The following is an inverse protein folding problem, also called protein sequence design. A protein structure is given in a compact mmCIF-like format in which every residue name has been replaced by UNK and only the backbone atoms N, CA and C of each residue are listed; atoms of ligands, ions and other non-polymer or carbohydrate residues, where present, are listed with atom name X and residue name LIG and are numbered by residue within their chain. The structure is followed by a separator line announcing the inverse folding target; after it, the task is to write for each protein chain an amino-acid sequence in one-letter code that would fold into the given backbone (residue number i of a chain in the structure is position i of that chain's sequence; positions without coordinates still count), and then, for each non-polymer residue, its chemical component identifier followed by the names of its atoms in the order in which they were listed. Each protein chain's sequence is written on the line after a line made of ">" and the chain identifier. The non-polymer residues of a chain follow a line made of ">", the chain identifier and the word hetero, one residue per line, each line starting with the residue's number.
data_IF_735782033768
#
_entry.id   IF_735782033768
#
_cell.length_a   1.000
_cell.length_b   1.000
_cell.length_c   1.000
_cell.angle_alpha   90.00
_cell.angle_beta   90.00
_cell.angle_gamma   90.00
#
_symmetry.space_group_name_H-M   'P 1'
#
loop_
_entity.id
_entity.type
_entity.pdbx_description
1 polymer ?
#
# COMPACT_ATOMS: atom_id res chain seq x y z
N UNK A 1 22.16 -17.16 -8.00
CA UNK A 1 21.13 -17.39 -8.56
C UNK A 1 20.05 -18.28 -7.87
N UNK A 2 19.02 -18.05 -6.83
CA UNK A 2 18.21 -18.67 -6.38
C UNK A 2 17.78 -20.11 -6.30
N UNK A 3 18.10 -21.10 -6.77
CA UNK A 3 17.41 -22.36 -7.04
C UNK A 3 16.65 -22.99 -6.11
N UNK A 4 15.96 -22.18 -5.39
CA UNK A 4 14.65 -22.71 -4.89
C UNK A 4 13.55 -23.48 -5.88
N UNK A 5 13.15 -24.97 -5.42
CA UNK A 5 12.46 -25.37 -6.83
C UNK A 5 10.79 -24.64 -6.49
N UNK A 6 10.54 -23.76 -5.86
CA UNK A 6 9.62 -22.72 -5.46
C UNK A 6 8.88 -21.57 -6.45
N UNK A 7 10.25 -21.46 -7.00
CA UNK A 7 9.90 -20.34 -7.99
C UNK A 7 9.61 -21.22 -9.41
N UNK A 8 10.37 -22.21 -9.72
CA UNK A 8 9.81 -22.88 -11.10
C UNK A 8 8.27 -22.76 -10.48
N UNK A 9 7.81 -23.77 -9.87
CA UNK A 9 6.24 -23.58 -9.34
C UNK A 9 5.34 -22.04 -9.46
N UNK A 10 5.89 -21.16 -8.93
CA UNK A 10 5.06 -20.06 -8.97
C UNK A 10 5.32 -19.28 -10.33
N UNK A 11 6.45 -20.25 -11.31
CA UNK A 11 6.46 -19.29 -12.36
C UNK A 11 5.60 -20.03 -13.28
N UNK A 12 5.10 -20.99 -13.26
CA UNK A 12 4.25 -22.27 -14.12
C UNK A 12 2.94 -21.46 -13.79
N UNK A 13 2.68 -20.48 -12.19
CA UNK A 13 1.54 -20.30 -11.77
C UNK A 13 1.41 -18.73 -12.91
N UNK A 14 2.08 -17.91 -12.70
CA UNK A 14 2.25 -16.27 -13.38
C UNK A 14 4.13 -16.39 -14.12
N UNK A 15 3.80 -16.44 -15.07
CA UNK A 15 5.25 -16.44 -16.23
C UNK A 15 5.85 -15.03 -15.59
N UNK A 16 5.07 -13.94 -15.38
CA UNK A 16 5.48 -12.87 -14.95
C UNK A 16 5.87 -12.51 -13.25
N UNK A 17 6.08 -13.65 -12.81
CA UNK A 17 6.81 -13.58 -11.53
C UNK A 17 7.49 -12.42 -11.07
N UNK A 18 8.96 -12.41 -11.76
CA UNK A 18 9.77 -11.97 -11.85
C UNK A 18 9.39 -10.09 -12.42
N UNK A 19 8.22 -9.87 -12.35
CA UNK A 19 7.85 -8.00 -12.49
C UNK A 19 7.38 -7.63 -11.42
N UNK A 20 7.31 -5.89 -11.73
CA UNK A 20 6.99 -5.28 -10.67
C UNK A 20 5.42 -6.12 -9.76
N UNK A 21 4.20 -6.03 -11.23
CA UNK A 21 3.29 -6.43 -10.96
C UNK A 21 2.99 -8.34 -10.42
N UNK A 22 3.94 -9.37 -11.12
CA UNK A 22 4.18 -10.38 -10.33
C UNK A 22 4.77 -10.52 -9.16
N UNK A 23 6.14 -9.54 -8.29
CA UNK A 23 5.79 -10.20 -7.08
C UNK A 23 4.68 -9.18 -6.10
N UNK A 24 4.64 -7.60 -6.54
CA UNK A 24 3.13 -7.45 -5.83
C UNK A 24 2.25 -8.00 -5.75
N UNK A 25 1.64 -9.17 -6.30
CA UNK A 25 0.51 -9.67 -6.53
C UNK A 25 0.97 -11.09 -5.47
N UNK A 26 2.49 -11.76 -5.80
CA UNK A 26 2.55 -12.86 -4.78
C UNK A 26 2.46 -12.36 -3.47
N UNK A 27 2.83 -10.92 -3.23
CA UNK A 27 3.00 -10.50 -1.69
C UNK A 27 1.27 -10.52 -1.23
N UNK A 28 0.60 -9.97 -2.18
CA UNK A 28 -0.52 -9.37 -1.55
C UNK A 28 -1.48 -10.96 -1.53
N UNK A 29 -1.53 -11.84 -2.42
CA UNK A 29 -1.65 -13.27 -2.00
C UNK A 29 -1.62 -13.91 -1.28
N UNK A 30 -0.25 -14.18 -0.59
CA UNK A 30 0.13 -14.01 0.44
C UNK A 30 -0.48 -13.77 2.20
N UNK A 31 -0.61 -12.12 1.67
CA UNK A 31 -1.30 -11.90 3.24
C UNK A 31 -2.60 -12.28 3.18
N UNK A 32 -3.00 -12.76 2.04
CA UNK A 32 -4.55 -13.01 2.21
C UNK A 32 -4.87 -14.30 2.20
N UNK A 33 -4.01 -15.23 2.19
CA UNK A 33 -4.13 -16.93 2.09
C UNK A 33 -5.43 -17.11 3.34
N UNK A 34 -5.83 -16.27 4.38
CA UNK A 34 -6.40 -16.80 5.69
C UNK A 34 -7.85 -15.78 5.31
N UNK A 35 -7.90 -15.46 4.07
CA UNK A 35 -9.19 -14.37 3.81
C UNK A 35 -9.87 -14.67 2.51
N UNK A 36 -9.58 -16.62 1.69
CA UNK A 36 -10.09 -17.17 0.79
C UNK A 36 -11.04 -16.52 0.03
N UNK A 37 -12.10 -16.10 0.73
CA UNK A 37 -13.35 -14.91 0.19
C UNK A 37 -13.01 -13.94 -0.75
N UNK A 38 -11.80 -13.53 -0.47
CA UNK A 38 -11.39 -11.84 -1.63
C UNK A 38 -10.64 -12.05 -2.10
N UNK A 39 -9.59 -13.55 -2.71
CA UNK A 39 -9.16 -13.37 -3.74
C UNK A 39 -9.41 -13.50 -5.20
N UNK A 40 -8.45 -12.66 -5.78
CA UNK A 40 -8.09 -12.94 -7.13
C UNK A 40 -7.34 -14.75 -7.68
N UNK A 41 -6.44 -15.00 -6.41
CA UNK A 41 -5.31 -16.09 -6.98
C UNK A 41 -4.71 -16.64 -7.76
N UNK A 42 -3.70 -15.28 -8.28
CA UNK A 42 -2.78 -15.22 -9.25
C UNK A 42 -2.15 -16.29 -9.29
N UNK A 43 -1.70 -16.82 -7.66
CA UNK A 43 -0.38 -17.64 -7.51
C UNK A 43 -1.57 -19.31 -6.65
N UNK A 44 -2.23 -19.98 -7.23
CA UNK A 44 -3.15 -20.89 -6.79
C UNK A 44 -2.05 -22.11 -6.27
N UNK A 45 -0.78 -21.98 -6.41
CA UNK A 45 0.06 -22.76 -5.80
C UNK A 45 0.13 -22.58 -4.19
N UNK A 46 0.15 -21.68 -4.09
CA UNK A 46 0.37 -20.81 -2.50
C UNK A 46 -0.68 -21.88 -1.33
N UNK A 47 -1.86 -22.23 -2.22
CA UNK A 47 -2.91 -23.13 -1.16
C UNK A 47 -1.74 -24.70 -0.89
N UNK A 48 -0.60 -24.53 -1.22
CA UNK A 48 0.33 -26.03 -0.46
C UNK A 48 0.98 -24.73 0.14
N UNK A 49 0.66 -25.07 1.44
CA UNK A 49 1.20 -24.80 2.97
C UNK A 49 2.53 -24.89 2.41
N UNK A 50 3.45 -25.81 1.82
CA UNK A 50 4.76 -26.41 1.87
C UNK A 50 5.47 -24.67 0.60
N UNK A 51 4.32 -24.74 0.04
CA UNK A 51 4.98 -22.90 -1.03
C UNK A 51 5.07 -21.97 -0.25
N UNK A 52 4.23 -21.97 0.47
CA UNK A 52 3.99 -20.57 1.39
C UNK A 52 5.71 -20.55 2.40
N UNK A 53 5.53 -22.14 3.09
CA UNK A 53 6.95 -22.23 3.85
C UNK A 53 8.34 -22.38 3.31
N UNK A 54 8.38 -22.54 1.80
CA UNK A 54 9.28 -22.45 1.02
C UNK A 54 9.92 -21.42 0.61
N UNK A 55 8.97 -20.09 0.53
CA UNK A 55 9.20 -18.77 0.70
C UNK A 55 9.90 -18.34 1.39
N UNK A 56 9.63 -18.63 2.78
CA UNK A 56 9.62 -18.41 4.16
C UNK A 56 11.28 -18.37 4.29
N UNK A 57 11.17 -19.39 3.16
CA UNK A 57 13.00 -19.81 3.73
C UNK A 57 12.79 -21.18 4.64
N UNK A 58 11.98 -21.33 4.35
CA UNK A 58 11.71 -22.59 5.32
C UNK A 58 11.37 -24.27 5.60
N UNK A 59 11.11 -24.01 3.79
CA UNK A 59 10.73 -25.69 3.50
C UNK A 59 12.06 -26.85 3.27
N UNK A 60 13.00 -26.33 3.28
CA UNK A 60 13.94 -27.22 3.22
C UNK A 60 15.33 -27.47 3.58
N UNK A 61 15.51 -27.22 4.97
CA UNK A 61 16.64 -26.59 5.77
C UNK A 61 16.77 -28.14 7.22
N UNK A 62 17.92 -28.74 6.74
CA UNK A 62 18.21 -29.70 7.83
C UNK A 62 18.45 -28.85 9.46
N UNK A 63 18.37 -30.01 10.05
CA UNK A 63 18.33 -28.81 11.69
C UNK A 63 18.60 -27.40 12.46
N UNK A 64 17.88 -26.66 12.25
CA UNK A 64 17.38 -24.95 13.14
C UNK A 64 16.32 -24.54 12.75
N UNK A 65 16.01 -24.63 11.65
CA UNK A 65 14.76 -23.65 10.97
C UNK A 65 13.36 -24.01 11.47
N UNK A 66 13.23 -25.84 11.13
CA UNK A 66 11.91 -26.48 11.67
C UNK A 66 11.35 -26.76 13.25
N UNK A 67 12.68 -26.38 13.70
CA UNK A 67 12.92 -26.24 14.97
C UNK A 67 11.99 -24.82 15.71
N UNK A 68 13.19 -23.70 14.63
CA UNK A 68 12.39 -22.71 15.20
C UNK A 68 10.79 -22.34 14.74
N UNK A 69 10.32 -22.74 14.03
CA UNK A 69 9.05 -23.25 13.28
C UNK A 69 7.64 -23.79 13.98
N UNK A 70 8.45 -25.03 14.68
CA UNK A 70 7.93 -25.55 15.43
C UNK A 70 7.68 -25.11 16.94
N UNK A 71 8.88 -24.15 17.61
CA UNK A 71 8.58 -23.46 18.86
C UNK A 71 8.15 -22.38 18.45
N UNK A 72 7.92 -21.86 17.37
CA UNK A 72 7.25 -20.30 17.15
C UNK A 72 5.33 -21.43 17.07
N UNK A 73 5.21 -22.28 16.74
CA UNK A 73 3.52 -22.18 16.51
C UNK A 73 3.50 -23.33 17.78
N UNK A 74 4.28 -24.09 18.52
CA UNK A 74 3.71 -24.91 20.06
C UNK A 74 3.97 -24.24 21.10
N UNK A 75 4.86 -23.10 20.87
CA UNK A 75 5.12 -22.28 22.21
C UNK A 75 5.77 -21.07 21.82
N UNK A 76 4.82 -19.78 21.64
CA UNK A 76 5.20 -18.22 20.90
C UNK A 76 5.85 -17.57 22.21
N UNK A 77 6.34 -18.18 22.78
CA UNK A 77 6.91 -17.75 24.25
C UNK A 77 8.19 -17.87 24.31
N UNK A 78 8.52 -19.58 24.13
CA UNK A 78 9.66 -20.15 24.50
C UNK A 78 10.78 -19.75 23.55
N UNK A 79 10.16 -19.69 22.22
CA UNK A 79 11.01 -20.18 20.58
C UNK A 79 12.40 -18.71 21.13
N UNK A 80 11.97 -17.79 21.56
CA UNK A 80 12.98 -16.90 21.33
C UNK A 80 14.23 -16.64 22.46
N UNK A 81 13.96 -17.25 23.33
CA UNK A 81 14.49 -17.08 24.99
C UNK A 81 15.88 -17.32 24.76
N UNK A 82 16.69 -17.90 24.19
CA UNK A 82 18.19 -17.98 23.41
C UNK A 82 18.61 -17.27 22.48
N UNK A 83 18.00 -16.24 22.27
CA UNK A 83 17.78 -15.80 20.74
C UNK A 83 19.00 -14.38 21.18
N UNK A 84 19.28 -13.54 20.42
CA UNK A 84 19.72 -11.43 20.79
C UNK A 84 18.55 -11.05 21.36
N UNK A 85 18.62 -9.93 22.51
CA UNK A 85 18.16 -9.08 22.34
C UNK A 85 16.90 -8.40 21.49
N UNK A 86 17.46 -8.19 20.44
CA UNK A 86 16.80 -7.67 18.90
C UNK A 86 15.54 -8.59 18.42
N UNK A 87 16.24 -9.86 18.85
CA UNK A 87 15.49 -10.85 18.53
C UNK A 87 13.97 -11.37 19.33
N UNK A 88 14.18 -10.89 20.59
CA UNK A 88 13.23 -11.06 21.68
C UNK A 88 12.25 -9.63 21.69
N UNK A 89 12.90 -8.69 21.28
CA UNK A 89 12.18 -7.33 20.92
C UNK A 89 10.44 -7.80 19.41
N UNK A 90 11.50 -8.17 18.39
CA UNK A 90 10.40 -8.68 17.73
C UNK A 90 9.33 -10.06 18.29
N UNK A 91 10.16 -10.42 19.03
CA UNK A 91 9.36 -11.67 19.10
C UNK A 91 7.89 -11.39 20.09
N UNK A 92 8.47 -10.70 20.86
CA UNK A 92 7.66 -9.74 21.58
C UNK A 92 6.64 -8.95 21.03
N UNK A 93 6.19 -8.68 20.29
CA UNK A 93 5.71 -7.55 19.38
C UNK A 93 4.82 -8.70 18.51
N UNK A 94 4.96 -10.13 17.90
CA UNK A 94 4.46 -10.92 17.19
C UNK A 94 3.39 -11.08 18.05
N UNK A 95 4.07 -11.72 19.82
CA UNK A 95 3.19 -12.71 20.92
C UNK A 95 2.36 -11.95 20.66
N UNK A 96 2.47 -10.10 21.18
CA UNK A 96 1.66 -9.33 21.47
C UNK A 96 0.22 -9.10 20.61
N UNK A 97 1.13 -9.09 18.81
CA UNK A 97 -0.29 -8.84 18.10
C UNK A 97 -1.43 -10.27 18.41
N UNK A 98 -0.52 -11.57 18.70
CA UNK A 98 -1.48 -12.88 18.95
C UNK A 98 -2.00 -12.68 20.01
N UNK A 99 -1.84 -11.80 21.18
CA UNK A 99 -2.97 -11.84 22.27
C UNK A 99 -3.87 -10.61 21.39
N UNK A 100 -4.37 -10.10 20.69
CA UNK A 100 -5.11 -8.76 20.60
C UNK A 100 -5.97 -9.57 19.36
N UNK A 101 -5.35 -9.99 18.49
CA UNK A 101 -5.99 -10.45 17.23
C UNK A 101 -6.33 -12.38 17.37
N UNK A 102 -5.67 -13.26 18.06
CA UNK A 102 -5.89 -14.52 18.25
C UNK A 102 -4.37 -15.00 17.93
N UNK A 103 -4.22 -16.40 18.57
CA UNK A 103 -3.43 -17.33 19.04
C UNK A 103 -2.60 -17.08 17.73
N UNK A 104 -3.25 -17.65 16.34
CA UNK A 104 -1.64 -17.98 15.61
C UNK A 104 -2.06 -16.58 14.70
N UNK A 105 -2.23 -15.38 14.88
CA UNK A 105 -2.21 -13.94 14.48
C UNK A 105 -0.53 -14.01 14.38
N UNK A 106 -0.28 -13.44 15.41
CA UNK A 106 1.38 -13.18 15.62
C UNK A 106 2.31 -14.03 14.52
N UNK A 107 2.11 -15.21 14.83
CA UNK A 107 3.00 -16.10 14.22
C UNK A 107 3.00 -16.18 12.26
N UNK A 108 1.48 -15.75 11.96
CA UNK A 108 1.62 -15.53 10.25
C UNK A 108 1.82 -14.13 10.34
N UNK A 109 1.99 -13.13 10.94
CA UNK A 109 2.67 -12.03 10.46
C UNK A 109 4.18 -12.23 10.31
N UNK A 110 4.35 -12.75 11.19
CA UNK A 110 6.03 -13.01 11.15
C UNK A 110 5.88 -13.96 10.16
N UNK A 111 5.49 -15.07 9.77
CA UNK A 111 5.61 -15.24 8.23
C UNK A 111 5.78 -14.94 7.08
N UNK A 112 4.72 -13.81 7.20
CA UNK A 112 4.51 -12.51 6.29
C UNK A 112 5.44 -12.30 5.88
N UNK A 113 5.58 -11.14 7.16
CA UNK A 113 7.24 -10.59 7.29
C UNK A 113 8.16 -10.76 6.41
N UNK A 114 8.64 -12.13 6.75
CA UNK A 114 9.83 -12.94 6.20
C UNK A 114 10.15 -13.31 4.95
N UNK A 115 8.59 -13.47 4.24
CA UNK A 115 8.42 -13.63 3.01
C UNK A 115 8.38 -12.21 2.11
N UNK A 116 7.80 -11.42 3.11
CA UNK A 116 8.20 -10.19 1.71
C UNK A 116 9.77 -9.49 2.09
N UNK A 117 10.29 -9.85 3.68
CA UNK A 117 12.03 -9.36 3.51
C UNK A 117 12.75 -10.46 2.47
N UNK A 118 12.35 -11.81 1.81
CA UNK A 118 12.86 -12.58 1.36
C UNK A 118 12.78 -11.90 -0.39
N UNK A 119 11.33 -12.06 -0.96
CA UNK A 119 11.14 -10.91 -1.93
C UNK A 119 11.39 -9.74 -2.44
N UNK A 120 11.98 -9.05 -1.30
CA UNK A 120 11.98 -8.16 -1.23
C UNK A 120 14.18 -7.59 -1.62
N UNK A 121 14.61 -8.83 -1.39
CA UNK A 121 16.29 -9.32 -1.25
C UNK A 121 16.18 -9.85 -3.23
N UNK A 122 15.28 -10.84 -3.44
CA UNK A 122 14.96 -11.13 -4.60
C UNK A 122 14.97 -9.84 -5.92
N UNK A 123 14.29 -9.38 -5.17
CA UNK A 123 13.49 -7.69 -5.85
C UNK A 123 15.15 -6.82 -6.32
N UNK A 124 15.69 -6.81 -5.25
CA UNK A 124 16.80 -5.98 -4.62
C UNK A 124 18.51 -6.89 -6.00
N UNK A 125 18.04 -8.45 -5.47
CA UNK A 125 19.46 -9.19 -6.77
C UNK A 125 18.91 -8.96 -7.85
N UNK A 126 18.00 -8.85 -8.48
CA UNK A 126 17.08 -8.88 -9.83
C UNK A 126 16.75 -7.20 -10.29
N UNK A 127 17.31 -6.33 -9.27
CA UNK A 127 17.14 -5.00 -10.02
C UNK A 127 15.22 -4.80 -10.75
N UNK A 128 14.86 -5.43 -10.39
CA UNK A 128 13.09 -5.43 -9.93
C UNK A 128 12.66 -4.04 -9.91
N UNK A 129 12.07 -3.23 -10.85
CA UNK A 129 11.85 -2.02 -9.64
C UNK A 129 10.35 -2.28 -8.94
N UNK A 130 10.19 -0.78 -8.16
CA UNK A 130 9.10 -1.23 -7.10
C UNK A 130 8.28 -0.10 -7.84
N UNK A 131 8.26 0.61 -8.95
CA UNK A 131 7.22 1.34 -9.17
C UNK A 131 6.17 0.42 -10.31
N UNK A 132 5.03 0.92 -10.40
CA UNK A 132 3.86 0.16 -11.20
C UNK A 132 3.51 1.32 -12.02
N UNK A 133 2.85 1.37 -13.18
CA UNK A 133 1.99 2.26 -13.39
C UNK A 133 0.58 2.23 -13.31
N UNK A 134 0.04 3.67 -12.53
CA UNK A 134 -1.55 3.53 -12.45
C UNK A 134 -2.10 4.71 -13.41
N UNK A 135 -3.26 3.91 -13.25
CA UNK A 135 -4.30 4.19 -14.75
C UNK A 135 -5.53 5.27 -13.72
N UNK A 136 -5.74 6.49 -13.72
CA UNK A 136 -7.28 7.09 -13.02
C UNK A 136 -7.73 7.49 -13.92
N UNK A 137 -9.38 7.78 -14.17
CA UNK A 137 -9.89 8.61 -14.39
C UNK A 137 -10.89 9.49 -14.21
N UNK A 138 -10.21 10.39 -14.07
CA UNK A 138 -11.05 11.73 -12.98
C UNK A 138 -11.98 12.53 -14.42
N UNK A 139 -13.08 12.74 -14.25
CA UNK A 139 -14.06 13.72 -14.91
C UNK A 139 -14.04 13.48 -16.61
N UNK A 140 -14.01 11.91 -16.80
CA UNK A 140 -13.55 11.79 -18.36
C UNK A 140 -11.83 11.48 -19.07
N UNK A 141 -10.93 12.40 -18.02
CA UNK A 141 -9.58 12.43 -18.16
C UNK A 141 -9.05 11.13 -17.58
N UNK A 142 -8.26 10.34 -18.99
CA UNK A 142 -7.94 9.32 -18.42
C UNK A 142 -6.01 9.94 -18.32
N UNK A 143 -5.78 9.39 -16.96
CA UNK A 143 -4.35 10.10 -16.84
C UNK A 143 -3.23 8.50 -16.48
N UNK A 144 -1.76 8.47 -16.53
CA UNK A 144 -1.45 7.07 -16.33
C UNK A 144 0.13 7.85 -15.73
N UNK A 145 0.66 7.48 -14.61
CA UNK A 145 1.67 7.91 -13.79
C UNK A 145 2.04 6.83 -13.59
N UNK A 146 3.71 6.82 -12.94
CA UNK A 146 4.30 6.17 -12.01
C UNK A 146 3.72 5.88 -10.63
N UNK A 147 3.95 4.98 -9.84
CA UNK A 147 3.25 4.96 -8.63
C UNK A 147 4.02 4.28 -7.93
N UNK A 148 4.30 4.18 -6.59
CA UNK A 148 5.07 2.92 -5.72
C UNK A 148 4.15 1.72 -5.08
N UNK A 149 4.93 1.17 -5.30
CA UNK A 149 3.81 -0.61 -4.67
C UNK A 149 4.20 -0.73 -3.13
N UNK A 150 2.78 -0.57 -2.52
CA UNK A 150 3.57 -0.26 -0.98
C UNK A 150 4.39 -1.29 -0.32
N UNK A 151 4.19 -2.54 -0.67
CA UNK A 151 4.84 -3.81 -0.35
C UNK A 151 6.31 -3.67 -1.17
N UNK A 152 6.95 -3.71 -2.39
CA UNK A 152 7.81 -3.73 -2.64
C UNK A 152 8.88 -2.28 -2.57
N UNK A 153 10.27 -2.59 -2.63
CA UNK A 153 11.32 -1.47 -2.46
C UNK A 153 11.56 -0.41 -3.27
N UNK A 154 11.06 0.82 -3.50
CA UNK A 154 11.78 2.09 -4.43
C UNK A 154 13.40 1.98 -4.52
N UNK A 155 13.77 1.38 -5.31
CA UNK A 155 14.67 1.18 -6.16
C UNK A 155 15.61 2.80 -6.52
N UNK A 156 17.25 2.97 -6.46
CA UNK A 156 17.64 4.25 -6.80
C UNK A 156 17.13 4.81 -8.17
N UNK A 157 16.63 3.60 -9.14
CA UNK A 157 16.17 3.59 -10.52
C UNK A 157 14.76 4.50 -10.56
N UNK A 158 13.88 3.91 -9.37
CA UNK A 158 12.77 4.25 -9.32
C UNK A 158 12.90 5.58 -8.70
N UNK A 159 13.15 6.00 -7.83
CA UNK A 159 13.45 7.63 -7.54
C UNK A 159 13.32 8.72 -8.82
N UNK A 160 14.33 8.43 -9.68
CA UNK A 160 14.32 9.43 -10.62
C UNK A 160 13.18 9.53 -11.68
N UNK A 161 12.71 8.03 -11.85
CA UNK A 161 11.08 7.85 -12.47
C UNK A 161 9.71 8.82 -11.78
N UNK A 162 9.93 8.41 -10.63
CA UNK A 162 8.79 9.14 -9.38
C UNK A 162 8.84 10.38 -9.44
N UNK A 163 10.66 11.09 -9.34
CA UNK A 163 10.76 12.49 -9.55
C UNK A 163 10.19 13.19 -11.05
N UNK A 164 10.82 12.43 -11.98
CA UNK A 164 10.07 13.33 -13.33
C UNK A 164 8.85 13.11 -13.41
N UNK A 165 8.24 12.33 -12.79
CA UNK A 165 6.57 12.59 -13.52
C UNK A 165 5.81 13.41 -12.44
N UNK A 166 6.32 13.84 -11.19
CA UNK A 166 6.07 14.60 -10.46
C UNK A 166 5.34 16.30 -11.20
N UNK A 167 5.81 16.63 -12.46
CA UNK A 167 5.42 17.93 -12.62
C UNK A 167 4.14 17.76 -13.20
N UNK A 168 3.87 16.23 -14.23
CA UNK A 168 3.14 16.02 -15.28
C UNK A 168 1.55 16.12 -14.04
N UNK A 169 1.65 14.96 -13.14
CA UNK A 169 0.93 15.12 -11.84
C UNK A 169 0.26 15.89 -11.33
N UNK A 170 1.15 17.07 -11.18
CA UNK A 170 0.81 18.30 -10.73
C UNK A 170 -0.32 19.05 -11.80
N UNK A 171 0.58 19.03 -13.36
CA UNK A 171 -0.41 19.56 -14.19
C UNK A 171 -1.55 18.80 -14.47
N UNK A 172 -1.62 17.92 -14.47
CA UNK A 172 -3.02 16.86 -14.28
C UNK A 172 -4.37 17.26 -13.34
N UNK A 173 -3.34 17.32 -11.73
CA UNK A 173 -4.30 18.02 -10.86
C UNK A 173 -4.84 19.29 -10.98
N UNK A 174 -3.79 20.30 -10.83
CA UNK A 174 -4.40 21.76 -11.46
C UNK A 174 -4.91 21.76 -12.48
N UNK A 175 -5.13 21.45 -13.76
CA UNK A 175 -6.00 20.87 -14.55
C UNK A 175 -7.85 20.80 -13.94
N UNK A 176 -7.61 19.64 -13.55
CA UNK A 176 -8.45 18.96 -13.17
C UNK A 176 -9.92 20.18 -12.04
N UNK A 177 -9.02 20.67 -11.08
CA UNK A 177 -9.32 21.62 -10.20
C UNK A 177 -10.41 22.34 -10.82
N UNK A 178 -9.41 22.82 -12.16
CA UNK A 178 -9.72 24.50 -12.76
C UNK A 178 -10.96 24.00 -13.57
N UNK A 179 -11.09 22.87 -14.23
CA UNK A 179 -12.25 22.53 -15.10
C UNK A 179 -13.98 22.97 -14.40
N UNK A 180 -14.87 23.46 -15.10
CA UNK A 180 -15.82 23.85 -14.41
C UNK A 180 -16.87 22.55 -14.66
N UNK A 181 -17.34 22.93 -12.89
CA UNK A 181 -16.96 23.28 -12.12
C UNK A 181 -15.79 23.49 -11.08
N UNK A 182 -14.86 24.68 -11.40
CA UNK A 182 -14.15 24.69 -10.14
C UNK A 182 -14.69 23.77 -8.98
N UNK A 183 -13.38 23.21 -8.65
CA UNK A 183 -13.19 22.87 -7.07
C UNK A 183 -13.27 23.95 -5.95
N UNK A 184 -13.26 24.03 -4.89
CA UNK A 184 -12.60 24.28 -3.48
C UNK A 184 -11.28 24.39 -3.26
N UNK A 185 -9.99 25.03 -3.63
CA UNK A 185 -8.63 24.14 -3.40
C UNK A 185 -8.29 24.49 -1.81
N UNK A 186 -7.64 23.42 -1.15
CA UNK A 186 -7.62 23.40 0.63
C UNK A 186 -6.19 22.79 0.29
N UNK A 187 -5.17 23.84 0.95
CA UNK A 187 -3.91 22.90 1.93
C UNK A 187 -4.48 22.64 3.03
N UNK A 188 -3.82 21.21 3.37
CA UNK A 188 -4.79 20.63 5.02
C UNK A 188 -3.12 20.35 5.64
N UNK A 189 -3.39 21.54 6.79
CA UNK A 189 -1.96 21.32 7.39
C UNK A 189 -1.95 19.71 8.22
N UNK A 190 -1.12 20.05 9.45
CA UNK A 190 -0.80 18.62 10.46
C UNK A 190 -2.17 18.54 11.29
N UNK A 191 -2.61 19.78 11.77
CA UNK A 191 -4.06 19.54 12.06
C UNK A 191 -5.02 19.09 11.25
N UNK A 192 -5.34 18.80 10.30
CA UNK A 192 -6.20 18.21 9.41
C UNK A 192 -6.98 19.30 9.31
N UNK A 193 -6.79 20.65 8.83
CA UNK A 193 -7.53 21.87 9.12
C UNK A 193 -6.93 22.38 7.54
N UNK A 194 -8.28 22.50 6.71
CA UNK A 194 -8.57 22.86 5.74
C UNK A 194 -8.18 24.48 5.31
N UNK A 195 -7.08 25.04 4.77
CA UNK A 195 -6.85 26.57 4.45
C UNK A 195 -6.68 26.62 2.81
N UNK A 196 -7.54 28.27 2.78
CA UNK A 196 -7.35 27.96 1.40
C UNK A 196 -6.83 27.96 0.74
N UNK A 197 -6.29 27.38 -0.97
CA UNK A 197 -5.07 27.46 -1.61
C UNK A 197 -5.34 27.49 -3.02
N UNK A 198 -4.47 27.97 -3.29
CA UNK A 198 -4.33 28.67 -4.98
C UNK A 198 -3.87 27.43 -6.15
N UNK A 199 -4.07 27.47 -7.46
CA UNK A 199 -3.34 26.82 -7.62
C UNK A 199 -1.59 27.23 -8.17
N UNK A 200 -1.50 28.42 -7.78
CA UNK A 200 -0.24 28.68 -7.88
C UNK A 200 0.16 28.26 -6.33
N UNK A 201 -0.17 28.06 -5.42
CA UNK A 201 0.30 27.84 -4.01
C UNK A 201 0.79 26.21 -4.59
N UNK A 202 -0.35 25.41 -5.67
CA UNK A 202 0.56 24.02 -5.70
C UNK A 202 1.58 23.90 -6.37
N UNK A 203 1.71 24.81 -7.68
CA UNK A 203 2.95 25.12 -8.36
C UNK A 203 4.48 25.48 -7.61
N UNK A 204 4.12 26.06 -6.47
CA UNK A 204 5.52 26.50 -5.61
C UNK A 204 6.04 25.36 -4.84
N UNK A 205 5.07 24.30 -4.71
CA UNK A 205 5.41 22.72 -4.30
C UNK A 205 6.32 21.64 -4.99
N UNK A 206 5.75 22.05 -6.47
CA UNK A 206 6.37 21.12 -7.32
C UNK A 206 7.98 21.41 -7.28
N UNK A 207 8.87 22.26 -7.50
CA UNK A 207 10.41 21.80 -7.76
C UNK A 207 10.86 21.38 -6.09
N UNK A 208 9.88 20.86 -5.15
CA UNK A 208 10.59 20.71 -3.67
C UNK A 208 9.88 19.16 -3.93
N UNK A 209 8.65 18.45 -4.76
CA UNK A 209 8.46 17.31 -4.69
C UNK A 209 9.29 16.40 -5.10
N UNK A 210 9.57 14.86 -4.57
CA UNK A 210 10.07 13.87 -5.03
C UNK A 210 9.69 12.57 -5.76
N UNK A 211 7.97 12.83 -4.55
CA UNK A 211 7.13 12.12 -5.50
C UNK A 211 5.63 12.78 -5.22
N UNK A 212 4.73 12.23 -6.43
CA UNK A 212 3.08 12.64 -6.43
C UNK A 212 2.70 11.43 -6.82
N UNK A 213 1.19 11.67 -5.54
CA UNK A 213 0.53 10.72 -5.86
C UNK A 213 -1.19 11.54 -6.14
N UNK A 214 -2.05 11.35 -7.00
CA UNK A 214 -3.19 11.83 -7.13
C UNK A 214 -4.18 10.43 -7.23
N UNK A 215 -5.95 10.98 -6.22
CA UNK A 215 -6.72 9.96 -6.10
C UNK A 215 -8.21 11.17 -5.71
N UNK A 216 -9.24 10.14 -6.45
CA UNK A 216 -10.49 10.84 -6.21
C UNK A 216 -11.21 9.78 -5.13
N UNK A 217 -12.38 10.92 -4.69
CA UNK A 217 -13.10 10.17 -3.82
C UNK A 217 -14.71 10.36 -4.16
N UNK A 218 -15.46 9.91 -4.02
CA UNK A 218 -17.08 10.27 -3.82
C UNK A 218 -17.83 9.40 -3.04
N UNK A 219 -18.37 9.81 -2.04
CA UNK A 219 -19.24 9.23 -1.19
C UNK A 219 -20.89 9.24 -0.84
N UNK A 220 -21.73 8.57 -0.88
CA UNK A 220 -22.83 8.83 -0.33
C UNK A 220 -22.96 8.19 0.71
N UNK A 221 -23.38 10.00 1.65
CA UNK A 221 -23.34 10.09 3.08
C UNK A 221 -24.68 9.41 3.66
N UNK A 222 -24.67 8.24 4.68
CA UNK A 222 -26.07 7.87 4.99
C UNK A 222 -25.47 7.94 6.32
N UNK A 223 -26.42 8.30 7.03
CA UNK A 223 -26.86 8.43 8.58
C UNK A 223 -27.10 6.96 9.02
N UNK A 224 -26.24 6.79 10.45
CA UNK A 224 -26.47 5.30 10.33
C UNK A 224 -27.76 4.97 11.92
N UNK A 225 -28.22 3.85 12.21
CA UNK A 225 -28.96 4.06 13.24
C UNK A 225 -28.61 4.37 14.53
N UNK A 226 -27.02 4.40 14.23
CA UNK A 226 -25.99 4.53 15.65
C UNK A 226 -25.73 6.30 16.17
N UNK A 227 -26.18 6.92 15.03
CA UNK A 227 -26.31 8.81 14.76
C UNK A 227 -24.94 8.94 14.58
N UNK A 228 -24.04 7.63 13.88
CA UNK A 228 -23.00 8.38 13.00
C UNK A 228 -23.05 8.31 11.43
N UNK A 229 -22.25 9.13 10.70
CA UNK A 229 -22.00 9.23 9.51
C UNK A 229 -21.40 8.14 9.09
N UNK A 230 -22.04 7.23 8.11
CA UNK A 230 -21.21 6.08 7.28
C UNK A 230 -20.88 6.52 5.81
N UNK A 231 -19.92 7.15 4.46
CA UNK A 231 -19.93 7.09 3.65
C UNK A 231 -19.76 5.62 2.72
N UNK A 232 -20.54 5.60 2.01
CA UNK A 232 -20.40 4.25 0.57
C UNK A 232 -20.01 4.95 -0.58
N UNK A 233 -19.00 4.33 -0.56
CA UNK A 233 -17.86 4.65 -1.78
C UNK A 233 -19.33 4.78 -2.97
N UNK A 234 -19.00 6.03 -3.95
CA UNK A 234 -19.58 5.66 -5.55
C UNK A 234 -19.38 6.20 -6.21
N UNK A 235 -19.42 5.77 -8.06
CA UNK A 235 -18.49 6.25 -8.62
C UNK A 235 -19.52 7.67 -9.01
N UNK A 236 -18.91 8.76 -9.23
CA UNK A 236 -19.54 10.36 -9.93
C UNK A 236 -18.31 10.75 -10.76
N UNK A 237 -19.22 11.16 -12.04
CA UNK A 237 -18.27 11.99 -13.13
C UNK A 237 -17.72 13.22 -12.65
N UNK A 238 -17.94 14.02 -11.77
CA UNK A 238 -17.67 15.00 -11.04
C UNK A 238 -16.95 14.55 -9.46
N UNK A 239 -16.02 14.06 -8.70
CA UNK A 239 -15.94 13.55 -7.83
C UNK A 239 -16.00 14.22 -6.82
N UNK A 240 -16.61 14.04 -5.51
CA UNK A 240 -16.27 15.02 -4.40
C UNK A 240 -15.62 15.71 -3.77
N UNK A 241 -14.45 14.62 -3.67
CA UNK A 241 -13.13 15.25 -3.28
C UNK A 241 -11.90 14.44 -4.58
N UNK A 242 -11.08 14.97 -4.88
CA UNK A 242 -9.49 15.32 -5.24
C UNK A 242 -8.70 15.49 -4.22
N UNK A 243 -7.41 14.72 -4.87
CA UNK A 243 -6.38 14.51 -3.73
C UNK A 243 -5.21 14.62 -4.10
N UNK A 244 -4.51 15.63 -4.08
CA UNK A 244 -3.10 15.67 -4.40
C UNK A 244 -1.90 15.22 -3.25
N UNK A 245 -1.15 14.55 -3.16
CA UNK A 245 0.16 14.04 -2.18
C UNK A 245 1.30 14.55 -2.02
N UNK A 246 2.02 15.26 -2.25
CA UNK A 246 3.37 15.52 -2.94
C UNK A 246 4.80 15.35 -1.80
N UNK A 247 5.18 14.37 -1.93
CA UNK A 247 6.45 13.83 -0.35
C UNK A 247 7.46 14.57 -0.88
N UNK A 248 7.78 15.41 -0.12
CA UNK A 248 9.79 15.91 -0.13
C UNK A 248 10.61 14.98 -0.01
N UNK A 249 10.36 13.76 0.43
CA UNK A 249 11.59 13.04 0.73
C UNK A 249 11.08 11.51 0.14
N UNK A 250 11.82 10.72 -0.10
CA UNK A 250 11.73 9.53 -1.06
C UNK A 250 11.55 8.54 0.31
N UNK A 251 11.59 8.98 1.41
CA UNK A 251 11.06 7.87 2.95
C UNK A 251 9.55 8.42 3.03
N UNK A 252 9.12 9.04 2.37
CA UNK A 252 7.84 9.49 2.71
C UNK A 252 7.53 10.27 3.92
N UNK A 253 8.17 10.89 4.70
CA UNK A 253 8.22 11.65 5.65
C UNK A 253 7.62 12.64 6.27
N UNK A 254 7.87 13.71 5.07
CA UNK A 254 7.63 14.90 4.72
C UNK A 254 6.55 14.91 3.75
N UNK A 255 5.42 15.60 4.02
CA UNK A 255 4.00 15.20 2.63
C UNK A 255 3.42 16.81 2.90
N UNK A 256 3.15 17.39 1.77
CA UNK A 256 2.15 17.88 1.28
C UNK A 256 0.96 17.94 1.04
N UNK A 257 -0.45 18.13 1.51
CA UNK A 257 -1.37 17.79 1.03
C UNK A 257 -2.42 18.30 0.52
N UNK A 258 -3.11 19.10 -0.84
CA UNK A 258 -3.57 19.29 -1.38
C UNK A 258 -5.18 18.78 -1.16
N UNK A 259 -6.02 19.33 -0.77
CA UNK A 259 -7.10 18.78 -0.95
C UNK A 259 -8.30 19.60 -1.93
N UNK A 260 -8.99 19.41 -2.80
CA UNK A 260 -9.96 19.92 -4.21
C UNK A 260 -11.13 19.35 -3.70
N UNK A 261 -12.20 20.08 -3.66
CA UNK A 261 -13.51 19.73 -3.02
C UNK A 261 -14.64 20.58 -3.85
N UNK A 262 -15.78 19.49 -4.28
CA UNK A 262 -16.55 19.96 -4.91
C UNK A 262 -17.67 21.26 -4.46
N UNK A 263 -17.74 21.91 -5.11
CA UNK A 263 -18.37 23.35 -5.05
C UNK A 263 -20.11 23.30 -4.33
N UNK A 264 -20.40 22.20 -4.95
CA UNK A 264 -21.90 22.18 -4.69
C UNK A 264 -21.74 20.95 -3.44
N UNK A 265 -22.21 21.96 -1.78
CA UNK A 265 -22.28 21.46 -0.80
C UNK A 265 -23.46 20.63 -0.18
N UNK A 266 -24.53 21.03 -1.00
CA UNK A 266 -25.81 20.01 -0.55
C UNK A 266 -25.72 18.02 -0.70
N UNK A 267 -24.17 17.40 -1.82
CA UNK A 267 -23.43 16.61 -1.84
C UNK A 267 -23.13 15.69 -0.54
N UNK A 268 -22.36 16.95 0.25
CA UNK A 268 -22.12 16.44 1.83
C UNK A 268 -23.36 16.71 2.61
N UNK A 269 -24.21 16.03 2.26
CA UNK A 269 -25.20 16.44 3.83
C UNK A 269 -24.82 15.81 5.26
N UNK A 270 -23.85 15.17 5.23
CA UNK A 270 -23.29 15.60 7.13
C UNK A 270 -22.79 16.86 7.56
N UNK A 271 -22.22 17.77 6.20
CA UNK A 271 -21.98 19.36 6.93
C UNK A 271 -23.20 20.19 7.20
N UNK A 272 -24.42 19.39 6.20
CA UNK A 272 -25.74 20.93 6.61
C UNK A 272 -26.41 20.29 7.80
N UNK A 273 -26.18 19.66 8.83
CA UNK A 273 -26.40 19.29 10.11
C UNK A 273 -25.75 20.46 11.24
N UNK A 274 -24.97 20.82 10.87
CA UNK A 274 -23.78 21.36 11.65
C UNK A 274 -23.69 22.91 11.82
N UNK A 275 -24.63 23.42 10.96
CA UNK A 275 -24.92 25.35 11.40
C UNK A 275 -26.26 25.47 11.50
#
# INVERSE_FOLDING_TARGET
>A
MSNLPVFQLLLQDNPNLFSTEGLSSLLQDCLRLRYSKRHKFIYPSLLDRRVYLELAGLGNGNAKHDEIIHRIMTDPKGWCLDAPSSVHEGARFYESMGKIFGANFGTELFLYHTIRDNIQDIQKNLAISGVSQRNISIRDCLFSYPIVEDQLLTLESDRIILQKAVPEIIQFFVSLVQIAPAYNLFLVNKDKRNIHASVTTVESYAPKAVIADIYAESCNWEKSEQNCWRGKSTFRKDPDEVHLYLHLDHKENEIIYFKAVYPDLSRFTRFAEVA
#
